data_IF_621348144405
#
_entry.id   IF_621348144405
#
_cell.length_a   1.000
_cell.length_b   1.000
_cell.length_c   1.000
_cell.angle_alpha   90.00
_cell.angle_beta   90.00
_cell.angle_gamma   90.00
#
_symmetry.space_group_name_H-M   'P 1'
#
loop_
_entity.id
_entity.type
_entity.pdbx_description
1 polymer ?
#
# COMPACT_ATOMS: atom_id res chain seq x y z
N UNK A 1 17.95 -10.29 12.57
CA UNK A 1 17.19 -10.29 11.56
C UNK A 1 17.79 -10.08 10.47
N UNK A 2 17.41 -10.18 9.06
CA UNK A 2 17.97 -10.06 7.43
C UNK A 2 17.91 -8.09 7.39
N UNK A 3 17.02 -7.97 7.49
CA UNK A 3 16.62 -6.22 7.25
C UNK A 3 17.57 -5.34 7.88
N UNK A 4 17.93 -5.58 9.21
CA UNK A 4 18.15 -4.32 10.35
C UNK A 4 19.70 -3.99 9.54
N UNK A 5 19.29 -2.79 9.83
CA UNK A 5 20.87 -1.69 9.35
C UNK A 5 21.33 -1.64 7.91
N UNK A 6 20.43 -2.36 7.21
CA UNK A 6 20.86 -2.50 5.90
C UNK A 6 20.78 -0.97 5.40
N UNK A 7 21.93 -0.23 4.65
CA UNK A 7 21.50 0.80 4.16
C UNK A 7 20.68 1.47 2.99
N UNK A 8 19.82 -0.28 2.53
CA UNK A 8 18.74 -0.49 1.31
C UNK A 8 17.82 -0.50 1.61
N UNK A 9 16.95 -0.54 2.58
CA UNK A 9 15.67 -0.61 3.14
C UNK A 9 14.78 0.30 3.05
N UNK A 10 13.69 0.66 2.41
CA UNK A 10 12.65 1.22 3.06
C UNK A 10 11.13 0.99 3.00
N UNK A 11 10.42 1.26 4.16
CA UNK A 11 9.42 0.69 5.09
C UNK A 11 8.30 1.66 4.18
N UNK A 12 6.90 1.59 3.59
CA UNK A 12 5.75 2.10 3.30
C UNK A 12 4.39 1.76 3.99
N UNK A 13 4.31 2.90 4.33
CA UNK A 13 2.83 2.44 5.32
C UNK A 13 1.60 2.67 4.15
N UNK A 14 0.23 1.30 4.03
CA UNK A 14 -0.04 1.87 3.40
C UNK A 14 -1.63 2.89 3.87
N UNK A 15 -1.75 3.75 3.79
CA UNK A 15 -2.54 5.12 4.20
C UNK A 15 -4.26 4.30 4.49
N UNK A 16 -4.53 4.84 5.45
CA UNK A 16 -4.00 5.27 6.82
C UNK A 16 -3.54 4.51 7.58
N UNK A 17 -4.58 3.10 7.83
CA UNK A 17 -3.94 2.31 8.84
C UNK A 17 -2.49 1.96 9.37
N UNK A 18 -2.49 1.32 7.87
CA UNK A 18 -0.59 0.96 8.14
C UNK A 18 0.42 1.59 8.53
N UNK A 19 -0.16 2.96 8.93
CA UNK A 19 1.30 4.02 9.20
C UNK A 19 1.83 3.63 10.52
N UNK A 20 0.88 3.39 11.63
CA UNK A 20 1.58 3.00 13.24
C UNK A 20 1.97 1.64 12.73
N UNK A 21 1.78 0.83 12.46
CA UNK A 21 2.66 -0.06 11.69
C UNK A 21 3.17 -0.39 11.28
N UNK A 22 3.40 0.36 10.30
CA UNK A 22 4.45 0.36 9.78
C UNK A 22 5.67 1.60 10.48
N UNK A 23 5.79 2.26 11.30
CA UNK A 23 6.16 2.84 11.69
C UNK A 23 7.43 2.18 13.02
N UNK A 24 6.58 1.57 13.59
CA UNK A 24 7.64 0.30 14.87
C UNK A 24 8.15 -0.63 14.15
N UNK A 25 7.65 -1.13 12.78
CA UNK A 25 8.60 -1.93 11.87
C UNK A 25 9.93 -1.41 11.33
N UNK A 26 9.74 -0.24 10.70
CA UNK A 26 11.05 1.05 9.99
C UNK A 26 11.87 1.65 11.54
N UNK A 27 11.64 1.74 12.61
CA UNK A 27 12.19 2.13 14.02
C UNK A 27 12.99 0.79 14.44
N UNK A 28 11.78 -0.03 14.14
CA UNK A 28 12.81 -1.95 14.69
C UNK A 28 14.08 -1.72 14.02
N UNK A 29 14.00 -1.78 12.53
CA UNK A 29 14.82 -2.02 11.51
C UNK A 29 16.06 -0.69 11.35
N UNK A 30 16.25 0.39 12.02
CA UNK A 30 16.80 1.60 11.67
C UNK A 30 16.88 2.05 10.39
N UNK A 31 15.07 1.95 9.53
CA UNK A 31 14.93 2.57 7.96
C UNK A 31 14.32 3.63 8.55
N UNK A 32 14.32 3.84 6.72
CA UNK A 32 13.41 5.17 6.17
C UNK A 32 11.46 4.76 6.43
N UNK A 33 10.79 6.02 7.18
CA UNK A 33 9.21 5.28 6.72
C UNK A 33 9.37 7.08 5.51
N UNK A 34 8.05 6.30 5.02
CA UNK A 34 7.25 7.30 3.98
C UNK A 34 5.78 6.40 3.87
N UNK A 35 4.87 7.01 3.70
CA UNK A 35 3.89 6.68 3.35
C UNK A 35 3.24 6.64 1.65
N UNK A 36 2.51 5.08 1.84
CA UNK A 36 2.03 4.54 0.43
C UNK A 36 0.67 5.00 0.08
N UNK A 37 0.57 5.56 -1.22
CA UNK A 37 -1.07 6.15 -1.09
C UNK A 37 -1.61 5.00 -2.34
N UNK A 38 -2.67 4.49 -2.12
CA UNK A 38 -3.17 3.60 -3.27
C UNK A 38 -4.42 3.51 -3.53
N UNK A 39 -4.88 3.99 -4.81
CA UNK A 39 -6.51 4.54 -4.94
C UNK A 39 -6.61 3.51 -6.58
N UNK A 40 -7.94 2.86 -5.87
CA UNK A 40 -8.63 1.56 -7.02
C UNK A 40 -8.60 2.55 -7.78
N UNK A 41 -8.78 2.85 -9.50
CA UNK A 41 -9.48 2.68 -10.19
C UNK A 41 -10.93 2.22 -10.45
N UNK A 42 -12.21 2.53 -10.16
CA UNK A 42 -13.13 2.12 -9.97
C UNK A 42 -13.91 2.42 -10.86
N UNK A 43 -15.28 1.62 -11.32
CA UNK A 43 -16.12 1.79 -12.62
C UNK A 43 -17.06 3.11 -12.07
N UNK A 44 -17.37 3.57 -13.29
CA UNK A 44 -19.27 3.68 -12.95
C UNK A 44 -20.04 2.86 -12.63
N UNK A 45 -20.77 3.39 -11.11
CA UNK A 45 -21.47 2.13 -10.87
C UNK A 45 -21.50 0.94 -10.48
N UNK A 46 -20.14 0.69 -10.22
CA UNK A 46 -19.40 -0.54 -10.00
C UNK A 46 -18.40 -0.47 -8.88
N UNK A 47 -18.02 0.13 -7.76
CA UNK A 47 -17.50 0.38 -6.76
C UNK A 47 -16.69 -0.85 -6.54
N UNK A 48 -17.15 -2.10 -6.10
CA UNK A 48 -16.60 -3.54 -5.72
C UNK A 48 -15.84 -3.85 -6.94
N UNK A 49 -15.80 -3.92 -8.45
CA UNK A 49 -14.99 -3.90 -9.48
C UNK A 49 -14.04 -2.66 -10.05
N UNK A 50 -12.79 -2.71 -9.98
CA UNK A 50 -11.68 -2.33 -9.88
C UNK A 50 -11.04 -2.42 -11.48
N UNK A 51 -10.93 -1.25 -12.39
CA UNK A 51 -10.30 -1.63 -14.18
C UNK A 51 -8.66 -1.17 -13.75
N UNK A 52 -8.13 -0.96 -12.51
CA UNK A 52 -7.10 -0.43 -12.05
C UNK A 52 -6.81 -0.23 -10.76
N UNK A 53 -5.82 0.61 -10.75
CA UNK A 53 -5.28 0.92 -9.71
C UNK A 53 -4.13 2.33 -9.70
N UNK A 54 -3.91 3.31 -9.12
CA UNK A 54 -3.16 4.55 -8.86
C UNK A 54 -2.18 4.37 -7.66
N UNK A 55 -0.95 4.44 -7.54
CA UNK A 55 -0.23 4.50 -6.49
C UNK A 55 0.76 5.92 -6.53
N UNK A 56 1.35 6.17 -5.48
CA UNK A 56 2.16 7.64 -4.91
C UNK A 56 3.42 6.84 -5.99
N UNK A 57 3.82 8.34 -6.69
CA UNK A 57 4.90 8.13 -7.31
C UNK A 57 4.20 8.15 -9.26
N UNK A 58 2.88 8.00 -9.13
CA UNK A 58 2.39 7.92 -10.42
C UNK A 58 2.40 6.94 -11.04
N UNK A 59 2.66 5.66 -10.53
CA UNK A 59 2.52 4.29 -11.15
C UNK A 59 0.74 4.05 -11.40
N UNK A 60 0.39 3.77 -12.24
CA UNK A 60 -1.04 2.93 -13.08
C UNK A 60 -0.94 1.86 -13.42
N UNK A 61 -1.51 1.32 -12.88
CA UNK A 61 -1.68 -0.56 -13.06
C UNK A 61 -2.86 -0.61 -13.64
N UNK A 62 -3.60 -1.10 -14.88
CA UNK A 62 -4.60 -1.63 -15.59
C UNK A 62 -4.16 -3.61 -15.15
N UNK A 63 -6.32 -3.33 -14.96
CA UNK A 63 -6.35 -4.72 -15.47
C UNK A 63 -7.11 -4.89 -16.68
N UNK A 64 -6.43 -5.42 -17.45
CA UNK A 64 -7.26 -5.10 -19.12
C UNK A 64 -8.52 -6.03 -19.81
N UNK A 65 -8.07 -7.60 -18.47
CA UNK A 65 -9.56 -8.29 -18.65
C UNK A 65 -11.03 -7.50 -18.62
N UNK A 66 -10.81 -6.72 -17.16
CA UNK A 66 -11.45 -5.84 -16.60
C UNK A 66 -12.37 -4.66 -17.92
N UNK A 67 -11.12 -4.49 -18.58
CA UNK A 67 -11.18 -2.93 -19.53
C UNK A 67 -11.94 -3.65 -20.79
N UNK A 68 -11.19 -4.66 -21.34
CA UNK A 68 -11.69 -5.15 -22.40
C UNK A 68 -13.04 -6.32 -22.56
N UNK A 69 -13.79 -7.22 -21.01
CA UNK A 69 -14.84 -7.41 -20.44
C UNK A 69 -16.06 -5.99 -20.56
N UNK A 70 -15.71 -5.42 -20.44
CA UNK A 70 -16.69 -4.16 -20.06
C UNK A 70 -17.08 -3.16 -21.14
N UNK A 71 -15.99 -3.24 -21.98
CA UNK A 71 -16.25 -2.21 -23.17
C UNK A 71 -16.04 -1.21 -22.91
N UNK A 72 -14.94 -0.86 -21.58
CA UNK A 72 -14.87 0.22 -21.59
C UNK A 72 -14.03 1.48 -22.33
N UNK A 73 -13.83 2.57 -22.44
CA UNK A 73 -13.56 3.72 -23.63
C UNK A 73 -12.03 3.82 -23.00
N UNK A 74 -11.22 4.41 -23.81
CA UNK A 74 -9.48 5.12 -23.63
C UNK A 74 -10.45 6.57 -22.36
N UNK A 75 -11.42 6.90 -23.27
CA UNK A 75 -11.33 8.32 -22.39
C UNK A 75 -12.29 8.19 -21.59
N UNK A 76 -13.00 7.35 -20.95
CA UNK A 76 -13.59 6.74 -19.75
C UNK A 76 -12.61 6.63 -18.78
N UNK A 77 -11.46 5.53 -18.86
CA UNK A 77 -10.14 5.50 -18.50
C UNK A 77 -9.31 6.91 -18.29
N UNK A 78 -8.92 7.43 -18.65
CA UNK A 78 -8.62 8.76 -18.63
C UNK A 78 -9.36 9.23 -18.07
N UNK A 79 -10.38 9.47 -18.15
CA UNK A 79 -10.80 10.58 -17.14
C UNK A 79 -11.06 10.28 -15.58
N UNK A 80 -10.80 8.76 -15.00
CA UNK A 80 -10.60 8.08 -13.54
C UNK A 80 -9.61 8.29 -13.51
N UNK A 81 -8.45 7.93 -14.10
CA UNK A 81 -6.85 8.54 -14.16
C UNK A 81 -6.59 9.97 -13.47
N UNK A 82 -7.40 11.01 -14.58
CA UNK A 82 -6.70 12.53 -14.05
C UNK A 82 -8.01 12.44 -12.48
N UNK A 83 -9.28 12.40 -12.29
CA UNK A 83 -9.69 12.40 -11.08
C UNK A 83 -9.37 11.48 -10.33
N UNK A 84 -8.37 10.66 -10.17
CA UNK A 84 -8.05 9.88 -8.99
C UNK A 84 -6.44 10.56 -9.15
N UNK A 85 -5.94 10.43 -10.22
CA UNK A 85 -4.42 11.62 -9.86
C UNK A 85 -4.79 12.67 -9.14
N UNK A 86 -5.51 13.30 -9.82
CA UNK A 86 -5.66 14.60 -8.55
C UNK A 86 -5.71 14.71 -7.34
N UNK A 87 -6.41 13.81 -6.79
CA UNK A 87 -6.96 13.27 -5.06
C UNK A 87 -5.48 12.91 -4.56
N UNK A 88 -5.25 11.83 -5.65
CA UNK A 88 -3.75 11.02 -4.68
C UNK A 88 -2.83 12.34 -4.60
N UNK A 89 -2.47 13.09 -5.71
CA UNK A 89 -1.43 14.17 -5.62
C UNK A 89 -1.97 15.29 -4.43
N UNK A 90 -3.26 15.08 -3.89
CA UNK A 90 -3.88 16.40 -3.40
C UNK A 90 -3.34 15.71 -1.64
N UNK A 91 -3.78 14.18 -1.37
CA UNK A 91 -3.25 13.61 -0.06
C UNK A 91 -1.91 13.45 -0.11
N UNK A 92 -0.98 13.37 -1.18
CA UNK A 92 0.63 13.56 -0.57
C UNK A 92 1.24 14.78 -0.50
N UNK A 93 0.55 15.49 -0.96
CA UNK A 93 0.92 16.94 -0.38
C UNK A 93 0.55 17.41 0.91
N UNK A 94 -0.63 16.67 1.47
CA UNK A 94 -1.23 16.89 2.78
C UNK A 94 -0.79 16.07 3.63
N UNK A 95 0.03 14.89 3.39
CA UNK A 95 0.90 13.88 4.16
C UNK A 95 2.15 14.17 4.41
N UNK A 96 2.94 14.69 3.06
CA UNK A 96 4.45 15.07 3.10
C UNK A 96 4.92 16.42 3.67
N UNK A 97 3.81 17.45 3.48
CA UNK A 97 3.97 18.54 3.58
C UNK A 97 4.95 19.22 2.67
N UNK A 98 5.31 18.77 1.93
CA UNK A 98 6.32 19.37 0.28
C UNK A 98 7.01 18.48 0.68
N UNK A 99 7.75 17.30 1.15
CA UNK A 99 8.42 16.48 0.95
C UNK A 99 8.54 15.44 -0.38
N UNK A 100 9.43 15.47 -0.96
CA UNK A 100 9.26 14.50 -1.99
C UNK A 100 9.10 12.93 -1.54
N UNK A 101 8.31 12.46 -2.76
CA UNK A 101 8.21 10.35 -2.30
C UNK A 101 9.81 10.09 -1.99
N UNK A 102 9.53 8.72 -1.27
CA UNK A 102 10.74 7.99 -1.26
C UNK A 102 10.68 6.93 -2.61
N UNK A 103 12.35 6.76 -2.53
CA UNK A 103 12.25 6.58 -4.19
C UNK A 103 12.79 5.28 -3.73
N UNK A 104 11.62 4.18 -4.03
CA UNK A 104 12.03 2.54 -3.95
C UNK A 104 13.18 1.69 -4.73
N UNK A 105 13.48 2.64 -6.07
CA UNK A 105 14.59 2.54 -6.93
C UNK A 105 15.87 1.65 -6.45
N UNK A 106 16.10 0.95 -6.73
CA UNK A 106 17.22 -0.16 -6.22
C UNK A 106 16.85 -0.59 -4.51
N UNK A 107 16.18 -0.68 -3.51
CA UNK A 107 15.92 -0.86 -2.38
C UNK A 107 14.83 -2.17 -2.32
N UNK A 108 15.63 -2.71 -1.13
CA UNK A 108 14.23 -3.67 -0.48
C UNK A 108 12.67 -2.65 0.12
N UNK A 109 11.81 -2.91 -0.50
CA UNK A 109 10.71 -2.35 0.26
C UNK A 109 9.67 -3.31 0.88
N UNK A 110 9.72 -2.52 1.98
CA UNK A 110 8.37 -3.42 2.60
C UNK A 110 7.42 -3.12 2.91
N UNK A 111 6.36 -3.04 2.14
CA UNK A 111 5.46 -2.74 2.19
C UNK A 111 4.52 -3.32 3.53
N UNK A 112 3.29 -2.25 4.03
CA UNK A 112 2.93 -2.92 5.17
C UNK A 112 1.68 -1.90 5.40
N UNK A 113 0.38 -2.79 5.92
CA UNK A 113 -0.91 -2.57 6.53
C UNK A 113 -1.12 -2.72 8.07
N UNK A 114 -2.02 -2.18 8.74
CA UNK A 114 -2.73 -2.80 9.75
C UNK A 114 -3.57 -4.51 9.28
N UNK A 115 -4.25 -4.97 8.58
CA UNK A 115 -3.86 -5.71 7.77
C UNK A 115 -4.19 -5.74 6.67
N UNK A 116 -5.20 -7.28 6.31
CA UNK A 116 -5.39 -7.78 5.10
C UNK A 116 -6.71 -8.19 5.27
N UNK A 117 -7.80 -7.97 4.72
CA UNK A 117 -8.56 -8.39 4.45
C UNK A 117 -9.01 -9.43 3.00
N UNK A 118 -9.09 -8.64 1.87
CA UNK A 118 -8.93 -9.28 0.80
C UNK A 118 -7.96 -9.17 0.10
N UNK A 119 -7.27 -8.39 0.66
CA UNK A 119 -5.65 -7.82 -0.31
C UNK A 119 -5.28 -7.28 -1.57
N UNK A 120 -6.65 -6.45 -2.12
CA UNK A 120 -6.72 -5.91 -3.15
C UNK A 120 -6.03 -4.64 -3.17
N UNK A 121 -5.74 -3.98 -1.90
CA UNK A 121 -4.87 -2.56 -2.00
C UNK A 121 -3.59 -3.04 -1.94
N UNK A 122 -3.17 -3.85 -1.10
CA UNK A 122 -2.07 -4.57 -0.88
C UNK A 122 -1.28 -4.92 -2.77
N UNK A 123 -2.22 -5.66 -3.34
CA UNK A 123 -1.87 -6.11 -4.70
C UNK A 123 -1.62 -5.09 -5.51
N UNK A 124 -2.40 -3.80 -5.44
CA UNK A 124 -1.98 -3.00 -6.16
C UNK A 124 -1.03 -2.30 -5.90
N UNK A 125 -0.64 -2.29 -4.62
CA UNK A 125 0.65 -1.72 -3.95
C UNK A 125 1.39 -1.89 -4.51
N UNK A 126 1.59 -3.86 -4.60
CA UNK A 126 3.01 -4.32 -4.83
C UNK A 126 3.11 -4.02 -6.14
N UNK A 127 2.35 -4.21 -7.23
CA UNK A 127 2.15 -4.03 -8.72
C UNK A 127 2.71 -2.68 -9.00
N UNK A 128 2.17 -1.56 -8.70
CA UNK A 128 2.86 0.02 -8.91
C UNK A 128 4.39 -0.09 -8.11
N UNK A 129 4.72 -0.75 -7.09
CA UNK A 129 6.03 -0.62 -6.57
C UNK A 129 7.05 -1.33 -7.34
N UNK A 130 6.46 -2.65 -8.00
CA UNK A 130 7.38 -3.16 -8.84
C UNK A 130 7.83 -2.72 -10.48
N UNK A 131 6.65 -1.88 -10.99
CA UNK A 131 6.90 -0.78 -11.80
C UNK A 131 8.01 0.45 -11.84
N UNK A 132 8.68 0.55 -10.27
CA UNK A 132 9.47 1.26 -10.29
C UNK A 132 11.31 0.71 -9.81
N UNK A 133 11.32 -0.80 -10.46
CA UNK A 133 12.03 -1.11 -9.95
C UNK A 133 12.89 -1.67 -8.54
N UNK A 134 12.50 -1.83 -7.64
CA UNK A 134 13.45 -2.42 -6.33
C UNK A 134 13.92 -3.68 -6.95
N UNK A 135 14.63 -3.50 -5.89
CA UNK A 135 15.39 -5.10 -5.32
C UNK A 135 14.63 -5.90 -5.42
N UNK A 136 13.80 -5.85 -3.91
CA UNK A 136 12.95 -6.74 -3.36
C UNK A 136 11.62 -6.16 -3.10
N UNK A 137 10.45 -6.81 -3.06
CA UNK A 137 9.56 -6.25 -2.40
C UNK A 137 8.45 -7.31 -1.21
N UNK A 138 8.89 -6.57 0.23
CA UNK A 138 8.51 -7.94 1.06
C UNK A 138 7.01 -7.05 1.53
N UNK A 139 5.55 -8.07 1.59
CA UNK A 139 4.09 -7.57 2.21
C UNK A 139 4.74 -8.22 3.56
N UNK A 140 4.21 -6.95 4.42
CA UNK A 140 4.27 -7.24 6.16
C UNK A 140 3.28 -6.75 6.57
N UNK A 141 2.49 -7.73 7.41
CA UNK A 141 1.15 -6.98 8.03
C UNK A 141 0.57 -7.78 9.38
N UNK A 142 0.34 -7.72 10.37
CA UNK A 142 0.06 -8.29 11.45
C UNK A 142 -1.54 -9.60 11.42
N UNK A 143 -2.45 -9.63 10.31
CA UNK A 143 -3.13 -9.99 9.97
C UNK A 143 -3.72 -10.31 8.35
N UNK A 144 -4.44 -11.50 8.29
CA UNK A 144 -5.35 -11.26 7.29
C UNK A 144 -5.65 -13.11 7.10
N UNK A 145 -6.24 -13.70 5.65
CA UNK A 145 -6.96 -14.90 6.11
C UNK A 145 -5.64 -15.10 4.99
N UNK A 146 -5.34 -16.53 5.23
CA UNK A 146 -4.27 -17.13 3.98
C UNK A 146 -4.64 -17.72 2.76
N UNK A 147 -5.60 -17.21 2.69
CA UNK A 147 -6.35 -16.86 0.22
C UNK A 147 -5.53 -15.70 0.41
N UNK A 148 -5.90 -14.81 0.98
CA UNK A 148 -5.25 -13.08 0.71
C UNK A 148 -3.39 -13.18 0.67
N UNK A 149 -3.14 -13.68 1.68
CA UNK A 149 -1.75 -14.03 1.78
C UNK A 149 -0.59 -15.13 0.83
N UNK A 150 -1.63 -16.11 0.64
CA UNK A 150 -1.18 -17.02 -0.55
C UNK A 150 -1.23 -16.28 -2.17
N UNK A 151 -2.05 -15.42 -2.25
CA UNK A 151 -2.46 -14.39 -3.48
C UNK A 151 -1.52 -13.30 -3.43
N UNK A 152 -1.07 -12.69 -2.90
CA UNK A 152 -0.11 -11.74 -2.55
C UNK A 152 1.52 -12.79 -2.51
N UNK A 153 1.44 -13.79 -2.33
CA UNK A 153 2.85 -14.86 -2.30
C UNK A 153 3.04 -14.82 -3.89
N UNK A 154 2.22 -14.59 -4.65
CA UNK A 154 2.39 -15.01 -6.55
C UNK A 154 3.31 -14.13 -6.76
N UNK A 155 2.98 -12.22 -6.48
CA UNK A 155 3.21 -11.67 -6.76
C UNK A 155 4.56 -10.72 -6.35
N UNK A 156 4.62 -10.74 -4.99
CA UNK A 156 5.45 -10.12 -3.84
C UNK A 156 6.72 -11.23 -3.59
N UNK A 157 7.78 -10.66 -3.47
CA UNK A 157 9.16 -11.82 -3.39
C UNK A 157 9.25 -12.54 -1.38
N UNK A 158 8.20 -11.59 -0.58
CA UNK A 158 8.17 -12.57 0.40
C UNK A 158 6.68 -11.54 0.93
N UNK A 159 5.95 -12.55 2.20
CA UNK A 159 5.12 -12.40 2.92
C UNK A 159 5.25 -12.33 4.10
N UNK A 160 5.03 -11.76 5.15
CA UNK A 160 5.35 -11.86 6.42
C UNK A 160 3.67 -11.06 7.14
N UNK A 161 2.97 -12.16 7.57
CA UNK A 161 1.76 -12.10 8.19
C UNK A 161 2.07 -12.68 9.41
N UNK A 162 1.80 -11.98 10.60
CA UNK A 162 1.93 -12.40 11.68
C UNK A 162 1.16 -13.46 12.66
N UNK A 163 -0.71 -13.25 12.02
CA UNK A 163 -1.38 -14.41 12.37
C UNK A 163 -2.68 -14.38 11.39
N UNK A 164 -3.15 -15.72 11.22
CA UNK A 164 -4.15 -15.84 10.21
C UNK A 164 -5.06 -16.96 11.08
N UNK A 165 -6.56 -16.06 11.67
CA UNK A 165 -7.22 -16.61 12.64
C UNK A 165 -8.01 -17.43 11.45
N UNK A 166 -8.84 -18.47 12.29
CA UNK A 166 -9.93 -19.59 11.89
C UNK A 166 -10.87 -19.18 11.63
N UNK A 167 -11.67 -18.41 10.88
CA UNK A 167 -12.72 -17.47 11.07
C UNK A 167 -12.28 -15.97 10.92
N UNK A 168 -11.56 -15.07 10.22
CA UNK A 168 -11.27 -14.24 9.71
C UNK A 168 -12.25 -13.74 9.10
N UNK A 169 -13.25 -12.45 9.87
CA UNK A 169 -14.11 -11.78 9.48
C UNK A 169 -13.50 -10.35 9.10
N UNK A 170 -12.65 -9.49 10.33
CA UNK A 170 -12.43 -8.27 9.84
C UNK A 170 -11.02 -7.79 10.12
N UNK A 171 -10.32 -6.77 9.75
CA UNK A 171 -8.61 -6.60 10.32
C UNK A 171 -8.79 -5.95 12.19
N UNK A 172 -9.92 -5.25 12.08
CA UNK A 172 -9.81 -5.10 14.01
C UNK A 172 -10.55 -5.88 14.99
N UNK A 173 -10.44 -7.28 14.55
CA UNK A 173 -11.01 -8.36 15.18
C UNK A 173 -9.66 -8.42 16.44
N UNK A 174 -8.47 -8.43 15.47
CA UNK A 174 -7.30 -8.82 16.40
C UNK A 174 -6.76 -7.72 17.39
N UNK A 175 -7.59 -6.11 17.17
CA UNK A 175 -6.87 -4.84 18.33
C UNK A 175 -7.55 -4.63 19.22
N UNK A 176 -6.90 -4.63 20.30
CA UNK A 176 -7.47 -3.80 21.32
C UNK A 176 -7.65 -2.69 21.71
N UNK A 177 -7.07 -2.17 20.41
CA UNK A 177 -7.38 -0.66 19.98
C UNK A 177 -7.31 -0.71 18.62
N UNK A 178 -8.53 -0.13 17.66
CA UNK A 178 -8.61 0.19 16.10
C UNK A 178 -9.43 1.19 15.67
N UNK A 179 -9.07 2.04 16.58
CA UNK A 179 -9.37 3.74 15.96
C UNK A 179 -9.00 4.00 14.66
N UNK A 180 -9.86 5.09 14.25
CA UNK A 180 -9.47 5.63 13.26
C UNK A 180 -8.41 6.08 13.10
N UNK A 181 -7.27 5.72 12.30
CA UNK A 181 -6.03 6.51 12.05
C UNK A 181 -6.46 7.92 11.23
N UNK A 182 -5.92 9.48 11.87
CA UNK A 182 -6.25 10.56 10.85
C UNK A 182 -5.07 10.92 10.23
N UNK A 183 -5.70 11.96 9.40
CA UNK A 183 -4.54 13.05 8.88
C UNK A 183 -3.91 13.50 9.88
N UNK A 184 -3.63 13.83 10.73
CA UNK A 184 -2.47 14.31 11.73
C UNK A 184 -1.81 13.04 12.10
N UNK A 185 -2.56 12.55 12.54
CA UNK A 185 -1.50 11.17 13.20
C UNK A 185 -0.57 10.55 12.40
N UNK A 186 -1.05 10.41 11.13
CA UNK A 186 0.02 10.15 9.84
C UNK A 186 1.26 11.30 9.37
N UNK A 187 0.94 12.45 9.55
CA UNK A 187 1.61 13.51 9.44
C UNK A 187 2.77 13.44 10.95
N UNK A 188 2.02 13.22 11.56
CA UNK A 188 3.16 12.57 13.14
C UNK A 188 4.04 12.01 12.89
N UNK A 189 3.28 10.81 12.56
CA UNK A 189 4.01 9.39 12.44
C UNK A 189 5.48 9.73 11.20
N UNK A 190 5.04 10.20 9.92
CA UNK A 190 6.27 10.68 9.08
C UNK A 190 7.17 11.91 9.33
N UNK A 191 6.60 12.71 10.41
CA UNK A 191 8.00 13.42 11.38
C UNK A 191 8.60 13.03 12.40
N UNK A 192 8.56 11.51 12.90
CA UNK A 192 9.19 11.17 13.86
C UNK A 192 10.06 10.64 13.61
N UNK A 193 11.46 10.88 13.92
CA UNK A 193 12.58 10.35 12.91
C UNK A 193 12.14 8.27 13.64
N UNK A 194 13.07 7.37 12.58
CA UNK A 194 12.91 5.96 12.81
C UNK A 194 14.22 5.57 12.97
N UNK A 195 15.14 6.51 12.40
CA UNK A 195 16.46 6.29 12.55
C UNK A 195 17.52 7.31 13.59
#
# INVERSE_FOLDING_TARGET
MPYREKGNVLVLGLARGGLPVAWEIASALHAPLDVFLVRKLGLPHFSELAMGALASGGGVVMNDNVVASLHITEEQVREVIDSETAELARREHAYRGGRPPADPRGKIVILVDDGIATGASMLAAVQAIRAAAPVSIVVAVPVGPPSACRELAQVADDVVCTTMPPGFEAVGQVYGDFHQVGDQEVRQLLSTPTR
#
